data_IF_612965631596
#
_entry.id   IF_612965631596
#
_cell.length_a   1.000
_cell.length_b   1.000
_cell.length_c   1.000
_cell.angle_alpha   90.00
_cell.angle_beta   90.00
_cell.angle_gamma   90.00
#
_symmetry.space_group_name_H-M   'P 1'
#
loop_
_entity.id
_entity.type
_entity.pdbx_description
1 polymer ?
#
# COMPACT_ATOMS: atom_id res chain seq x y z
N UNK A 1 2.20 -64.87 -4.04
CA UNK A 1 1.07 -64.19 -3.93
C UNK A 1 0.17 -64.11 -5.01
N UNK A 2 -0.44 -64.33 -5.84
CA UNK A 2 -0.36 -63.83 -7.84
C UNK A 2 -1.71 -62.97 -7.04
N UNK A 3 -1.86 -61.81 -7.73
CA UNK A 3 -2.82 -61.14 -7.71
C UNK A 3 -3.26 -61.09 -9.82
N UNK A 4 -4.37 -60.91 -9.57
CA UNK A 4 -4.91 -61.28 -11.38
C UNK A 4 -5.43 -60.20 -11.87
N UNK A 5 -5.29 -59.93 -13.00
CA UNK A 5 -5.49 -58.86 -14.20
C UNK A 5 -7.21 -58.87 -13.74
N UNK A 6 -7.57 -57.48 -14.26
CA UNK A 6 -9.17 -57.01 -14.63
C UNK A 6 -9.35 -55.49 -15.57
N UNK A 7 -9.17 -55.72 -16.86
CA UNK A 7 -9.37 -55.26 -17.81
C UNK A 7 -10.94 -54.96 -18.13
N UNK A 8 -11.24 -53.83 -17.77
CA UNK A 8 -12.92 -53.43 -19.06
C UNK A 8 -13.01 -52.33 -19.38
N UNK A 9 -13.12 -51.89 -20.77
CA UNK A 9 -13.33 -50.91 -21.73
C UNK A 9 -14.15 -50.06 -22.04
N UNK A 10 -14.71 -49.00 -21.67
CA UNK A 10 -15.28 -48.75 -22.31
C UNK A 10 -17.11 -48.34 -22.46
N UNK A 11 -17.38 -47.56 -23.77
CA UNK A 11 -17.72 -46.19 -23.56
C UNK A 11 -19.27 -45.88 -23.88
N UNK A 12 -20.07 -44.26 -23.55
CA UNK A 12 -21.27 -43.94 -23.75
C UNK A 12 -21.14 -42.40 -24.00
N UNK A 13 -20.76 -41.31 -24.77
CA UNK A 13 -21.51 -41.27 -26.06
C UNK A 13 -23.30 -40.32 -25.26
N UNK A 14 -23.55 -39.04 -25.31
CA UNK A 14 -24.10 -38.31 -26.20
C UNK A 14 -24.94 -37.49 -26.08
N UNK A 15 -24.96 -35.83 -26.46
CA UNK A 15 -26.31 -35.01 -26.91
C UNK A 15 -25.82 -33.61 -25.87
N UNK A 16 -25.22 -32.29 -26.81
CA UNK A 16 -25.98 -31.82 -27.99
C UNK A 16 -27.65 -31.10 -27.73
N UNK A 17 -27.96 -30.37 -27.39
CA UNK A 17 -27.96 -28.82 -28.38
C UNK A 17 -28.70 -27.78 -27.66
N UNK A 18 -28.59 -26.37 -27.38
CA UNK A 18 -29.95 -25.42 -28.59
C UNK A 18 -29.38 -24.15 -28.09
N UNK A 19 -29.19 -23.12 -29.20
CA UNK A 19 -29.19 -22.05 -29.39
C UNK A 19 -30.32 -21.45 -28.95
N UNK A 20 -30.45 -20.16 -28.77
CA UNK A 20 -31.52 -19.25 -29.25
C UNK A 20 -30.71 -17.65 -28.27
N UNK A 21 -30.63 -16.85 -28.85
CA UNK A 21 -31.09 -15.89 -29.85
C UNK A 21 -31.48 -14.53 -29.28
N UNK A 22 -30.22 -13.54 -29.37
CA UNK A 22 -30.40 -12.01 -30.00
C UNK A 22 -31.55 -11.12 -28.98
N UNK A 23 -30.44 -9.87 -28.46
CA UNK A 23 -31.21 -8.54 -28.34
C UNK A 23 -29.71 -7.66 -28.41
N UNK A 24 -29.77 -6.91 -29.26
CA UNK A 24 -28.48 -5.86 -29.35
C UNK A 24 -28.70 -4.99 -28.43
N UNK A 25 -27.47 -4.38 -28.33
CA UNK A 25 -26.59 -3.20 -27.98
C UNK A 25 -25.86 -2.86 -28.60
N UNK A 26 -26.32 -1.91 -29.58
CA UNK A 26 -25.05 -0.65 -30.54
C UNK A 26 -24.75 -0.52 -29.11
N UNK A 27 -22.60 -0.42 -29.54
CA UNK A 27 -21.55 -0.13 -28.52
C UNK A 27 -22.13 1.61 -28.54
N UNK A 28 -21.68 2.20 -27.70
CA UNK A 28 -21.71 3.28 -27.88
C UNK A 28 -19.94 3.73 -27.75
N UNK A 29 -19.31 4.48 -29.09
CA UNK A 29 -18.40 5.30 -28.71
C UNK A 29 -18.25 6.40 -27.78
N UNK A 30 -17.64 6.14 -26.85
CA UNK A 30 -17.21 7.58 -26.33
C UNK A 30 -15.84 7.28 -25.59
N UNK A 31 -14.87 8.07 -25.28
CA UNK A 31 -14.08 8.75 -24.70
C UNK A 31 -13.61 8.16 -23.61
N UNK A 32 -12.86 7.24 -23.63
CA UNK A 32 -12.12 6.61 -22.63
C UNK A 32 -11.40 7.72 -22.02
N UNK A 33 -12.13 8.80 -20.99
CA UNK A 33 -11.23 9.26 -20.06
C UNK A 33 -10.74 8.38 -18.83
N UNK A 34 -9.51 8.70 -18.54
CA UNK A 34 -8.73 7.54 -17.75
C UNK A 34 -9.94 7.88 -15.98
N UNK A 35 -10.28 7.00 -15.86
CA UNK A 35 -10.77 6.28 -14.61
C UNK A 35 -9.41 6.74 -13.53
N UNK A 36 -8.94 7.42 -12.97
CA UNK A 36 -8.33 7.35 -11.76
C UNK A 36 -8.96 6.53 -11.46
N UNK A 37 -9.21 5.17 -11.01
CA UNK A 37 -9.38 4.20 -9.77
C UNK A 37 -8.51 4.68 -8.78
N UNK A 38 -9.60 5.91 -7.58
CA UNK A 38 -9.28 5.86 -6.37
C UNK A 38 -9.76 4.71 -5.84
N UNK A 39 -9.04 3.84 -5.41
CA UNK A 39 -9.27 2.77 -4.65
C UNK A 39 -10.46 2.72 -3.22
N UNK A 40 -10.62 3.46 -3.45
CA UNK A 40 -11.64 3.14 -2.13
C UNK A 40 -11.92 2.22 -1.10
N UNK A 41 -11.32 1.53 -0.29
CA UNK A 41 -10.73 0.90 0.72
C UNK A 41 -12.02 0.71 2.01
N UNK A 42 -13.22 0.12 1.88
CA UNK A 42 -13.90 0.52 2.99
C UNK A 42 -13.23 0.61 4.05
N UNK A 43 -14.35 1.45 4.85
CA UNK A 43 -13.28 1.74 6.28
C UNK A 43 -12.87 0.09 7.12
N UNK A 44 -14.50 -0.27 6.67
CA UNK A 44 -14.03 -1.83 7.84
C UNK A 44 -12.82 -2.94 7.35
N UNK A 45 -11.97 -2.06 6.20
CA UNK A 45 -10.80 -2.88 6.09
C UNK A 45 -9.10 -2.22 6.69
N UNK A 46 -9.94 -0.98 7.45
CA UNK A 46 -8.89 -0.14 8.28
C UNK A 46 -8.55 -0.76 9.36
N UNK A 47 -7.04 -1.22 9.88
CA UNK A 47 -6.96 -1.09 11.18
C UNK A 47 -6.25 -0.14 11.55
N UNK A 48 -5.93 0.08 12.46
CA UNK A 48 -5.45 1.44 13.26
C UNK A 48 -3.77 0.66 13.81
N UNK A 49 -3.09 1.60 13.65
CA UNK A 49 -1.78 1.22 14.02
C UNK A 49 -0.32 2.22 13.87
N UNK A 50 0.57 1.91 14.09
CA UNK A 50 1.84 2.79 13.85
C UNK A 50 3.18 1.78 13.17
N UNK A 51 3.63 2.50 12.44
CA UNK A 51 5.14 2.44 12.18
C UNK A 51 6.04 2.65 12.98
N UNK A 52 7.05 1.59 13.61
CA UNK A 52 8.19 1.92 14.46
C UNK A 52 9.13 1.89 13.50
N UNK A 53 9.74 2.88 13.81
CA UNK A 53 11.74 3.33 12.63
C UNK A 53 12.38 2.40 13.23
N UNK A 54 12.64 2.70 14.65
CA UNK A 54 13.68 1.47 14.76
C UNK A 54 13.64 0.07 14.32
N UNK A 55 13.20 -0.70 13.87
CA UNK A 55 12.66 -2.17 13.47
C UNK A 55 11.56 -2.10 12.09
N UNK A 56 11.21 -0.90 11.38
CA UNK A 56 10.05 -0.86 10.39
C UNK A 56 9.15 -2.11 10.84
N UNK A 57 8.55 -2.34 11.90
CA UNK A 57 7.71 -2.65 12.03
C UNK A 57 6.30 -2.51 11.86
N UNK A 58 5.69 -2.44 11.60
CA UNK A 58 3.27 -2.43 11.71
C UNK A 58 3.02 -2.65 12.87
N UNK A 59 2.66 -2.23 13.16
CA UNK A 59 1.88 -2.98 14.75
C UNK A 59 0.47 -2.15 14.82
N UNK A 60 -0.40 -3.11 15.62
CA UNK A 60 -2.10 -2.42 16.10
C UNK A 60 -2.23 -2.26 17.07
N UNK A 61 -3.18 -1.29 17.54
CA UNK A 61 -3.64 -1.15 18.70
C UNK A 61 -4.07 -2.54 19.68
N UNK A 62 -4.13 -3.74 19.23
CA UNK A 62 -5.36 -4.81 19.24
C UNK A 62 -3.80 -5.61 20.08
N UNK A 63 -2.78 -5.58 19.44
CA UNK A 63 -1.14 -5.78 19.95
C UNK A 63 -0.85 -5.49 21.68
N UNK A 64 -1.42 -4.39 21.93
CA UNK A 64 -1.39 -4.19 23.33
C UNK A 64 0.03 -3.79 23.36
N UNK A 65 1.21 -3.30 23.33
CA UNK A 65 2.05 -2.82 23.78
C UNK A 65 2.50 -1.39 23.16
N UNK A 66 2.67 -0.63 23.77
CA UNK A 66 3.17 1.12 23.22
C UNK A 66 4.17 1.00 22.31
N UNK A 67 4.06 1.70 21.38
CA UNK A 67 5.72 2.23 20.79
C UNK A 67 6.93 2.00 21.66
N UNK A 68 7.87 1.50 20.78
CA UNK A 68 9.47 1.90 21.09
C UNK A 68 10.60 2.62 21.29
N UNK A 69 9.81 3.45 20.02
CA UNK A 69 10.75 4.89 19.96
C UNK A 69 10.06 5.68 18.81
N UNK A 70 10.73 6.20 18.28
CA UNK A 70 10.20 7.42 17.18
C UNK A 70 9.39 6.44 16.26
N UNK A 71 8.03 6.86 15.60
CA UNK A 71 6.96 5.99 15.66
C UNK A 71 6.29 7.39 14.64
N UNK A 72 5.08 6.59 13.82
CA UNK A 72 3.98 7.15 12.87
C UNK A 72 3.05 6.49 13.35
N UNK A 73 1.95 7.32 13.68
CA UNK A 73 0.43 6.91 13.38
C UNK A 73 -0.07 6.55 12.20
N UNK A 74 -1.31 5.53 11.84
CA UNK A 74 -1.73 5.02 10.65
C UNK A 74 -2.83 4.31 10.23
N UNK A 75 -3.39 4.12 9.08
CA UNK A 75 -4.01 3.01 8.94
C UNK A 75 -2.92 1.83 8.30
N UNK A 76 -3.08 0.70 8.66
CA UNK A 76 -3.00 -0.23 7.70
C UNK A 76 -4.26 -0.91 7.05
N UNK A 77 -3.79 -0.81 5.58
CA UNK A 77 -4.95 -1.21 4.54
C UNK A 77 -3.63 -2.35 3.90
N UNK A 78 -4.72 -3.58 3.68
CA UNK A 78 -4.23 -4.78 2.38
C UNK A 78 -2.65 -4.94 2.62
N UNK A 79 -1.41 -4.63 3.69
CA UNK A 79 -0.19 -4.50 3.93
C UNK A 79 -0.02 -3.44 2.96
N UNK A 80 -0.57 -2.28 3.02
CA UNK A 80 -0.22 -0.50 3.24
C UNK A 80 -0.11 0.17 4.12
N UNK A 81 0.76 1.05 4.27
CA UNK A 81 0.64 1.97 6.03
C UNK A 81 0.12 2.87 4.84
N UNK A 82 -0.59 3.84 5.71
CA UNK A 82 -1.27 5.42 5.07
C UNK A 82 -1.33 6.36 6.69
N UNK A 83 0.09 7.08 6.54
CA UNK A 83 0.19 7.77 7.79
C UNK A 83 -1.18 8.73 8.13
N UNK A 84 -1.24 9.19 9.71
CA UNK A 84 -2.39 9.84 9.86
C UNK A 84 -1.39 11.29 10.40
N UNK A 85 -0.59 11.13 10.89
CA UNK A 85 -0.07 12.58 11.32
C UNK A 85 1.61 12.31 11.23
N UNK A 86 2.30 13.41 11.83
CA UNK A 86 3.86 13.35 11.62
C UNK A 86 4.59 12.30 12.66
N UNK A 87 6.10 12.56 12.73
CA UNK A 87 6.68 11.50 13.74
C UNK A 87 6.30 12.22 14.77
N UNK A 88 6.38 10.79 15.94
CA UNK A 88 5.94 11.19 17.16
C UNK A 88 7.38 10.41 18.15
N UNK A 89 8.06 10.99 19.04
CA UNK A 89 8.93 10.39 19.54
C UNK A 89 10.55 10.81 19.44
N UNK A 90 10.00 11.81 18.38
CA UNK A 90 11.23 13.02 18.08
C UNK A 90 11.96 12.41 16.55
N UNK A 91 12.78 13.26 16.34
CA UNK A 91 14.07 13.18 15.42
C UNK A 91 14.74 12.20 15.93
N UNK A 92 14.83 10.81 15.47
CA UNK A 92 15.88 10.15 15.85
C UNK A 92 17.32 10.50 15.60
N UNK A 93 18.20 10.84 16.74
CA UNK A 93 19.61 11.07 16.22
C UNK A 93 20.32 9.67 16.48
N UNK A 94 20.90 9.26 15.38
CA UNK A 94 21.54 7.71 14.75
C UNK A 94 22.28 7.69 16.10
N UNK A 95 22.98 6.54 16.43
CA UNK A 95 23.66 5.54 17.75
C UNK A 95 25.15 6.27 16.79
N UNK A 96 26.21 6.76 17.77
CA UNK A 96 27.42 6.74 17.23
C UNK A 96 28.26 5.31 16.93
N UNK A 97 29.05 5.01 15.96
CA UNK A 97 30.24 4.25 15.81
C UNK A 97 29.04 3.36 14.53
N UNK A 98 27.69 3.61 14.00
CA UNK A 98 26.71 2.98 13.10
C UNK A 98 27.72 3.42 11.32
N UNK A 99 27.48 2.19 10.51
CA UNK A 99 27.55 2.61 9.55
C UNK A 99 25.95 3.07 8.92
N UNK A 100 25.98 4.06 8.07
CA UNK A 100 24.74 4.81 8.01
C UNK A 100 24.26 5.00 6.57
N UNK A 101 23.40 5.00 5.91
CA UNK A 101 22.51 5.19 4.62
C UNK A 101 22.03 6.62 4.67
N UNK A 102 21.90 7.83 3.88
CA UNK A 102 21.14 8.82 3.90
C UNK A 102 20.55 7.81 3.10
N UNK A 103 18.68 8.85 2.78
CA UNK A 103 17.91 7.89 2.16
C UNK A 103 16.33 8.63 2.45
N UNK A 104 16.23 8.21 2.36
CA UNK A 104 13.95 8.14 2.28
C UNK A 104 13.55 6.79 2.52
N UNK A 105 12.66 6.53 3.60
CA UNK A 105 11.82 5.78 3.90
C UNK A 105 10.47 6.01 3.54
N UNK A 106 9.69 5.41 2.33
CA UNK A 106 8.38 5.60 2.06
C UNK A 106 7.79 5.02 2.67
N UNK A 107 6.69 5.71 3.29
CA UNK A 107 6.02 5.05 4.87
C UNK A 107 4.86 3.84 3.91
N UNK A 108 4.51 4.25 2.85
CA UNK A 108 3.52 2.97 2.58
C UNK A 108 4.19 1.67 2.24
N UNK A 109 5.17 1.50 1.63
CA UNK A 109 5.62 0.40 1.58
C UNK A 109 6.90 -0.37 2.16
N UNK A 110 7.53 0.98 3.40
CA UNK A 110 8.66 0.95 3.62
C UNK A 110 9.74 0.69 3.15
N UNK A 111 9.85 0.91 2.14
CA UNK A 111 11.32 0.95 0.96
C UNK A 111 11.64 1.75 1.37
N UNK A 112 12.84 1.58 2.00
CA UNK A 112 14.27 2.74 1.43
C UNK A 112 14.96 2.89 0.21
N UNK A 113 14.89 3.98 0.04
CA UNK A 113 15.57 5.12 -1.14
C UNK A 113 16.55 5.88 -0.96
N UNK A 114 17.77 5.23 -1.24
CA UNK A 114 18.86 5.87 -1.38
C UNK A 114 19.28 7.35 -1.76
N UNK A 115 19.62 8.14 -0.87
CA UNK A 115 19.53 9.55 -1.29
C UNK A 115 20.42 9.88 -2.45
N UNK A 116 20.44 10.00 -3.50
CA UNK A 116 21.02 10.31 -5.02
C UNK A 116 20.18 11.54 -5.68
N UNK A 117 20.88 12.23 -6.60
CA UNK A 117 20.73 13.76 -6.93
C UNK A 117 19.44 14.21 -6.70
N UNK A 118 18.75 13.49 -7.42
CA UNK A 118 16.95 14.07 -7.62
C UNK A 118 15.73 13.08 -7.15
N UNK A 119 16.50 11.63 -7.12
CA UNK A 119 15.15 11.03 -6.70
C UNK A 119 14.50 10.98 -5.18
N UNK A 120 13.04 11.56 -4.91
CA UNK A 120 12.63 11.36 -3.86
C UNK A 120 11.49 10.45 -4.08
N UNK A 121 11.16 9.40 -3.36
CA UNK A 121 10.28 8.71 -3.59
C UNK A 121 9.20 9.38 -3.72
N UNK A 122 8.25 8.41 -4.14
CA UNK A 122 6.45 9.21 -3.95
C UNK A 122 6.12 9.40 -2.55
N UNK A 123 5.56 10.11 -2.32
CA UNK A 123 4.59 10.74 -1.38
C UNK A 123 3.83 9.34 -0.82
N UNK A 124 3.35 9.18 0.53
CA UNK A 124 4.25 9.46 1.54
C UNK A 124 5.99 9.00 2.08
N UNK A 125 6.64 9.98 2.47
CA UNK A 125 8.58 9.33 2.73
C UNK A 125 8.57 10.50 4.17
N UNK A 126 9.83 9.81 3.99
CA UNK A 126 10.49 10.66 5.50
C UNK A 126 11.82 11.00 5.32
N UNK A 127 12.88 12.04 5.34
CA UNK A 127 14.00 11.58 5.00
C UNK A 127 14.77 11.14 6.55
N UNK A 128 15.46 10.84 6.53
CA UNK A 128 16.43 10.18 7.49
C UNK A 128 17.93 9.08 6.78
N UNK A 129 18.21 8.56 7.87
CA UNK A 129 19.42 7.34 7.67
C UNK A 129 18.63 5.86 8.38
N UNK A 130 19.43 5.48 7.84
CA UNK A 130 19.19 3.88 7.47
C UNK A 130 20.38 3.03 8.19
N UNK A 131 20.18 2.27 9.13
CA UNK A 131 21.15 1.28 9.71
C UNK A 131 21.59 0.23 8.86
N UNK A 132 22.55 0.10 8.60
CA UNK A 132 22.87 -1.17 7.73
C UNK A 132 22.84 -2.31 7.87
N UNK A 133 23.51 -2.55 9.38
CA UNK A 133 23.09 -3.51 10.59
C UNK A 133 21.81 -3.86 10.78
N UNK A 134 21.18 -3.33 11.35
CA UNK A 134 19.88 -3.56 12.03
C UNK A 134 18.86 -3.33 10.80
N UNK A 135 18.99 -2.74 9.73
CA UNK A 135 17.82 -1.96 8.47
C UNK A 135 16.85 -0.77 8.98
N UNK A 136 16.93 -0.86 10.39
CA UNK A 136 16.36 0.19 11.30
C UNK A 136 16.87 1.91 10.59
N UNK A 137 15.46 2.39 10.59
CA UNK A 137 15.60 4.09 10.62
C UNK A 137 15.57 4.93 11.55
N UNK A 138 16.52 6.37 10.86
CA UNK A 138 16.35 7.32 12.26
C UNK A 138 16.30 8.57 11.30
N UNK A 139 14.63 9.12 11.43
CA UNK A 139 14.04 9.97 10.89
C UNK A 139 14.89 11.82 11.20
N UNK A 140 14.81 12.01 10.34
CA UNK A 140 15.92 13.26 10.43
C UNK A 140 14.61 14.67 10.46
N UNK A 141 13.41 14.67 9.85
CA UNK A 141 12.30 15.60 9.52
C UNK A 141 11.50 15.28 9.48
N UNK A 142 10.45 15.74 9.12
CA UNK A 142 8.99 15.58 8.82
C UNK A 142 8.49 14.85 7.67
N UNK A 143 7.13 13.84 8.09
CA UNK A 143 6.68 12.99 6.89
C UNK A 143 6.06 13.84 5.63
N UNK A 144 6.96 14.06 4.67
CA UNK A 144 6.52 14.77 3.33
C UNK A 144 5.04 13.70 2.65
N UNK A 145 4.05 14.60 2.41
CA UNK A 145 2.88 14.24 1.89
C UNK A 145 3.02 14.84 0.26
N UNK A 146 1.97 14.01 -0.76
CA UNK A 146 1.67 14.59 -1.67
C UNK A 146 0.24 16.02 -1.44
N UNK A 147 1.42 17.11 -2.06
CA UNK A 147 -0.22 18.21 -2.13
C UNK A 147 -1.32 17.59 -2.03
N UNK A 148 -2.28 17.70 -1.24
CA UNK A 148 -4.01 18.07 -1.84
C UNK A 148 -3.63 19.06 -2.59
N UNK A 149 -4.37 18.39 -3.98
CA UNK A 149 -5.18 18.92 -5.17
C UNK A 149 -6.27 20.07 -4.07
N UNK A 150 -5.69 21.44 -4.83
CA UNK A 150 -7.12 22.36 -3.45
C UNK A 150 -8.17 22.03 -4.81
N UNK A 151 -9.11 21.58 -3.88
CA UNK A 151 -11.06 21.09 -4.12
C UNK A 151 -10.91 22.18 -4.58
N UNK A 152 -11.45 22.97 -6.42
CA UNK A 152 -11.87 23.47 -6.77
C UNK A 152 -12.94 24.66 -5.75
N UNK A 153 -12.70 25.68 -5.58
CA UNK A 153 -14.08 26.29 -4.74
C UNK A 153 -15.49 25.79 -5.16
N UNK A 154 -16.25 25.36 -4.52
CA UNK A 154 -17.65 24.97 -4.97
C UNK A 154 -18.28 26.21 -4.87
N UNK A 155 -18.42 26.83 -6.12
CA UNK A 155 -19.06 28.41 -6.23
C UNK A 155 -18.79 28.84 -8.31
N UNK A 156 -19.56 27.75 -8.78
CA UNK A 156 -20.08 28.55 -10.29
C UNK A 156 -20.92 27.86 -10.29
N UNK A 157 -22.24 28.18 -9.60
CA UNK A 157 -24.00 28.42 -9.72
C UNK A 157 -24.22 29.59 -11.11
N UNK A 158 -23.66 29.48 -12.20
CA UNK A 158 -23.99 30.52 -13.37
C UNK A 158 -25.27 30.71 -12.74
N UNK A 159 -25.84 31.75 -12.43
CA UNK A 159 -27.31 32.52 -12.92
C UNK A 159 -28.10 32.20 -13.92
N UNK A 160 -29.04 31.18 -13.92
CA UNK A 160 -30.38 32.04 -15.11
C UNK A 160 -30.75 33.36 -15.27
#
# INVERSE_FOLDING_TARGET
MNWNCGTSRAPLLLLLLLLGACSGTRAPTDQGGGAVLTEEHPDAMRTPGWLEFGDLSLRTAAAGKDPRGAHVHGWLLGGVFEPLGDIIGGEGRPPRGRILNPGFLELRTRAFVKKADDANPTPPYVEGWQDTETGGFYPSGSVQRAPRLATAPDGARSGS
#
